data_IF_644226155656
#
_entry.id   IF_644226155656
#
_cell.length_a   1.000
_cell.length_b   1.000
_cell.length_c   1.000
_cell.angle_alpha   90.00
_cell.angle_beta   90.00
_cell.angle_gamma   90.00
#
_symmetry.space_group_name_H-M   'P 1'
#
loop_
_entity.id
_entity.type
_entity.pdbx_description
1 polymer ?
#
# COMPACT_ATOMS: atom_id res chain seq x y z
N UNK A 1 -20.91 19.85 37.05
CA UNK A 1 -21.29 18.75 35.46
C UNK A 1 -21.23 20.03 34.54
N UNK A 2 -20.28 20.47 33.99
CA UNK A 2 -19.80 21.16 33.02
C UNK A 2 -20.49 20.87 31.33
N UNK A 3 -21.00 21.50 31.07
CA UNK A 3 -21.88 21.26 29.93
C UNK A 3 -21.23 22.12 28.87
N UNK A 4 -20.71 21.24 27.78
CA UNK A 4 -19.79 21.80 26.44
C UNK A 4 -20.57 21.73 25.83
N UNK A 5 -21.08 23.22 25.01
CA UNK A 5 -21.71 23.13 24.28
C UNK A 5 -21.11 23.13 22.47
N UNK A 6 -21.37 22.27 21.64
CA UNK A 6 -21.25 21.54 20.82
C UNK A 6 -22.22 22.39 19.28
N UNK A 7 -21.93 23.84 19.33
CA UNK A 7 -22.70 24.43 18.80
C UNK A 7 -21.61 25.73 18.29
N UNK A 8 -20.55 25.60 18.23
CA UNK A 8 -19.50 27.11 17.75
C UNK A 8 -18.53 26.09 16.17
N UNK A 9 -19.82 25.05 16.09
CA UNK A 9 -18.60 24.53 14.54
C UNK A 9 -19.67 24.30 13.50
N UNK A 10 -20.43 25.66 12.69
CA UNK A 10 -20.86 25.96 12.10
C UNK A 10 -20.64 27.55 11.36
N UNK A 11 -19.95 28.37 10.55
CA UNK A 11 -19.57 27.74 9.55
C UNK A 11 -18.72 29.52 8.75
N UNK A 12 -18.54 28.97 7.57
CA UNK A 12 -17.26 29.26 6.79
C UNK A 12 -16.17 30.65 6.26
N UNK A 13 -15.18 30.70 6.91
CA UNK A 13 -14.30 31.88 6.66
C UNK A 13 -13.35 31.06 5.90
N UNK A 14 -13.32 31.33 4.51
CA UNK A 14 -12.13 31.18 3.81
C UNK A 14 -10.95 31.66 4.26
N UNK A 15 -9.87 30.80 3.99
CA UNK A 15 -8.41 31.05 5.05
C UNK A 15 -7.52 30.36 4.04
N UNK A 16 -7.03 31.11 3.65
CA UNK A 16 -5.65 31.05 2.25
C UNK A 16 -4.92 29.65 3.01
N UNK A 17 -4.28 28.81 2.53
CA UNK A 17 -3.23 27.65 2.64
C UNK A 17 -2.32 27.83 3.75
N UNK A 18 -2.72 27.10 4.82
CA UNK A 18 -1.76 27.77 6.12
C UNK A 18 -0.03 26.76 4.64
N UNK A 19 0.98 27.39 4.90
CA UNK A 19 2.40 27.26 4.59
C UNK A 19 2.46 26.32 6.20
N UNK A 20 2.65 24.95 5.65
CA UNK A 20 2.96 23.26 6.62
C UNK A 20 4.64 24.31 7.13
N UNK A 21 4.70 24.97 8.73
CA UNK A 21 5.88 24.61 9.46
C UNK A 21 6.37 23.98 9.69
N UNK A 22 7.69 23.24 8.92
CA UNK A 22 8.01 21.95 9.69
C UNK A 22 8.67 22.06 11.11
N UNK A 23 7.97 21.84 11.84
CA UNK A 23 8.83 22.16 13.39
C UNK A 23 10.16 20.87 13.16
N UNK A 24 11.44 21.64 13.46
CA UNK A 24 12.67 20.43 13.99
C UNK A 24 12.09 19.29 15.02
N UNK A 25 12.19 18.03 14.06
CA UNK A 25 12.17 17.24 15.23
C UNK A 25 12.53 16.96 16.46
N UNK A 26 11.66 18.19 17.50
CA UNK A 26 11.99 17.36 18.69
C UNK A 26 11.96 15.74 18.81
N UNK A 27 12.94 14.81 19.49
CA UNK A 27 12.80 13.81 20.16
C UNK A 27 11.37 13.41 20.68
N UNK A 28 10.16 13.39 19.95
CA UNK A 28 8.82 12.89 20.22
C UNK A 28 9.24 11.35 20.29
N UNK A 29 9.37 10.75 21.22
CA UNK A 29 8.62 9.22 21.93
C UNK A 29 7.73 8.91 21.35
N UNK A 30 7.98 8.60 19.95
CA UNK A 30 6.73 8.40 19.00
C UNK A 30 6.14 7.20 19.34
N UNK A 31 5.30 7.28 20.33
CA UNK A 31 4.57 6.16 20.79
C UNK A 31 3.97 5.19 19.26
N UNK A 32 4.65 3.97 19.27
CA UNK A 32 4.64 3.03 18.23
C UNK A 32 3.56 2.73 17.63
N UNK A 33 2.57 2.89 18.97
CA UNK A 33 0.91 2.79 18.50
C UNK A 33 0.29 4.21 18.11
N UNK A 34 0.82 5.25 17.80
CA UNK A 34 0.16 6.50 17.30
C UNK A 34 0.62 6.47 15.63
N UNK A 35 1.73 5.53 15.10
CA UNK A 35 1.81 5.44 13.72
C UNK A 35 0.78 5.34 12.85
N UNK A 36 0.40 6.10 11.93
CA UNK A 36 -0.86 5.82 11.53
C UNK A 36 -0.39 4.64 10.42
N UNK A 37 0.29 4.29 9.33
CA UNK A 37 0.84 2.95 9.25
C UNK A 37 0.40 1.90 10.24
N UNK A 38 0.48 2.00 11.63
CA UNK A 38 0.08 0.75 12.41
C UNK A 38 -1.32 -0.04 12.78
N UNK A 39 -1.94 1.31 12.02
CA UNK A 39 -3.63 1.04 11.99
C UNK A 39 -4.06 0.55 10.87
N UNK A 40 -3.30 0.50 9.53
CA UNK A 40 -3.77 0.38 8.44
C UNK A 40 -2.71 -0.64 7.25
N UNK A 41 -1.69 -1.26 8.22
CA UNK A 41 -0.67 -1.67 7.89
C UNK A 41 -1.23 -3.12 8.38
N UNK A 42 -2.01 -4.29 7.50
CA UNK A 42 -2.14 -5.27 7.45
C UNK A 42 -0.61 -6.41 7.52
N UNK A 43 -0.66 -6.83 8.84
CA UNK A 43 0.49 -7.48 8.92
C UNK A 43 0.46 -8.53 8.30
N UNK A 44 1.41 -9.47 7.20
CA UNK A 44 1.20 -10.53 6.80
C UNK A 44 1.35 -11.66 8.01
N UNK A 45 1.20 -12.66 7.96
CA UNK A 45 1.66 -13.80 9.00
C UNK A 45 3.03 -14.30 8.62
N UNK A 46 3.58 -14.07 10.38
CA UNK A 46 5.04 -14.42 10.30
C UNK A 46 5.22 -16.15 9.61
N UNK A 47 6.13 -16.51 8.14
CA UNK A 47 6.37 -17.65 8.23
C UNK A 47 5.29 -17.67 6.85
N UNK A 48 4.52 -16.45 6.30
CA UNK A 48 3.94 -16.57 4.93
C UNK A 48 5.08 -17.00 3.78
N UNK A 49 5.23 -17.92 3.54
CA UNK A 49 6.08 -18.06 1.90
C UNK A 49 5.79 -18.46 0.88
N UNK A 50 5.88 -17.17 0.00
CA UNK A 50 5.46 -17.15 -1.73
C UNK A 50 5.70 -19.06 -1.95
N UNK A 51 5.02 -19.78 -2.36
CA UNK A 51 4.39 -21.28 -3.27
C UNK A 51 5.71 -21.17 -4.28
N UNK A 52 6.43 -21.69 -4.18
CA UNK A 52 7.51 -21.86 -5.39
C UNK A 52 6.77 -22.07 -6.66
N UNK A 53 5.79 -22.99 -6.53
CA UNK A 53 4.30 -23.26 -7.08
C UNK A 53 4.13 -22.35 -8.91
N UNK A 54 4.31 -20.95 -8.42
CA UNK A 54 4.42 -19.92 -8.72
C UNK A 54 5.16 -19.30 -9.82
N UNK A 55 6.76 -19.57 -9.44
CA UNK A 55 7.88 -19.75 -10.41
C UNK A 55 7.78 -20.56 -11.46
N UNK A 56 7.54 -22.09 -10.81
CA UNK A 56 7.78 -23.21 -11.82
C UNK A 56 6.64 -23.12 -13.27
N UNK A 57 5.30 -22.40 -12.37
CA UNK A 57 4.10 -22.39 -13.17
C UNK A 57 4.35 -20.69 -14.07
N UNK A 58 5.10 -19.97 -14.11
CA UNK A 58 5.74 -18.87 -14.74
C UNK A 58 6.51 -19.59 -15.79
N UNK A 59 7.64 -19.69 -15.24
CA UNK A 59 8.90 -20.76 -16.33
C UNK A 59 8.06 -21.68 -17.12
N UNK A 60 7.22 -22.49 -17.10
CA UNK A 60 6.48 -23.47 -17.68
C UNK A 60 5.73 -22.76 -19.08
N UNK A 61 4.72 -21.72 -18.39
CA UNK A 61 3.90 -20.88 -19.52
C UNK A 61 4.67 -20.43 -20.02
N UNK A 62 5.77 -19.01 -19.91
CA UNK A 62 6.80 -18.90 -20.35
C UNK A 62 7.43 -19.46 -21.98
N UNK A 63 8.22 -20.63 -21.08
CA UNK A 63 8.51 -21.42 -22.04
C UNK A 63 7.48 -22.14 -23.17
N UNK A 64 6.52 -22.67 -22.98
CA UNK A 64 5.38 -23.30 -23.66
C UNK A 64 5.21 -22.17 -24.61
N UNK A 65 4.81 -20.83 -24.48
CA UNK A 65 4.44 -19.75 -25.18
C UNK A 65 5.57 -19.62 -26.63
N UNK A 66 6.71 -19.43 -25.97
CA UNK A 66 7.88 -19.46 -27.00
C UNK A 66 7.85 -20.33 -27.93
N UNK A 67 8.15 -22.12 -27.39
CA UNK A 67 7.77 -23.02 -28.10
C UNK A 67 6.74 -23.26 -29.08
N UNK A 68 4.98 -22.60 -28.40
CA UNK A 68 4.13 -22.44 -29.79
C UNK A 68 4.47 -21.28 -30.54
N UNK A 69 5.29 -19.96 -30.26
CA UNK A 69 5.52 -19.05 -31.37
C UNK A 69 6.77 -19.56 -32.27
N UNK A 70 7.89 -20.67 -32.00
CA UNK A 70 8.54 -20.70 -33.00
C UNK A 70 8.52 -22.20 -33.25
N UNK A 71 7.47 -23.06 -32.67
CA UNK A 71 7.29 -23.97 -33.27
C UNK A 71 5.82 -24.49 -34.06
N UNK A 72 4.75 -23.13 -33.88
CA UNK A 72 3.54 -23.12 -34.57
C UNK A 72 4.08 -22.21 -36.10
N UNK A 73 4.83 -22.59 -37.00
CA UNK A 73 4.69 -22.77 -37.71
C UNK A 73 4.41 -24.06 -39.04
N UNK A 74 3.04 -24.23 -39.16
CA UNK A 74 2.88 -25.29 -39.91
C UNK A 74 3.42 -25.21 -41.42
N UNK A 75 3.88 -26.35 -41.74
CA UNK A 75 4.79 -26.54 -43.20
C UNK A 75 3.60 -26.23 -44.05
N UNK A 76 3.96 -25.20 -44.75
CA UNK A 76 3.43 -24.84 -45.87
C UNK A 76 3.90 -25.97 -47.05
N UNK A 77 2.97 -27.61 -47.12
CA UNK A 77 3.88 -28.42 -48.10
C UNK A 77 2.65 -28.85 -48.90
#
# INVERSE_FOLDING_TARGET
MLRVNVDEASAPGAAAPAASTSAPPAVVVTDPARRADVLFRKRRDEGHELSSWWMVGAFVVTSGLVILLLSGVPGVA
#
